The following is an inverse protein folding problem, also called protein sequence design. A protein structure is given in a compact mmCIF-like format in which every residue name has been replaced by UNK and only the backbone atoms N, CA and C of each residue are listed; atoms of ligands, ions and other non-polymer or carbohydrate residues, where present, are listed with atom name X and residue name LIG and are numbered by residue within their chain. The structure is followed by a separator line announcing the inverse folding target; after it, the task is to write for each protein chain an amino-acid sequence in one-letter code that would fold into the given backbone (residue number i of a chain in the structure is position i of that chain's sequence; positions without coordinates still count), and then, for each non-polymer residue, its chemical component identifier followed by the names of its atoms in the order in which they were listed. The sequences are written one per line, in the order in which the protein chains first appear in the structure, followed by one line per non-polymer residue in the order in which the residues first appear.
data_IF_543003927076
#
_entry.id   IF_543003927076
#
_cell.length_a   1.000
_cell.length_b   1.000
_cell.length_c   1.000
_cell.angle_alpha   90.00
_cell.angle_beta   90.00
_cell.angle_gamma   90.00
#
_symmetry.space_group_name_H-M   'P 1'
#
loop_
_entity.id
_entity.type
_entity.pdbx_description
1 polymer ?
#
# COMPACT_ATOMS: atom_id res chain seq x y z
N UNK A 1 23.63 16.80 6.57
CA UNK A 1 23.42 17.16 4.86
C UNK A 1 24.04 17.14 3.95
N UNK A 2 23.50 15.70 3.15
CA UNK A 2 24.41 14.91 2.31
C UNK A 2 23.41 14.56 1.45
N UNK A 3 23.43 15.61 0.62
CA UNK A 3 22.25 15.01 -0.89
C UNK A 3 23.09 13.80 -1.87
N UNK A 4 22.39 12.97 -1.28
CA UNK A 4 22.50 11.42 -1.80
C UNK A 4 22.36 11.11 -3.74
N UNK A 5 22.98 12.23 -4.06
CA UNK A 5 22.93 12.27 -6.07
C UNK A 5 24.66 11.32 -6.16
N UNK A 6 24.09 9.96 -5.98
CA UNK A 6 25.43 9.37 -6.63
C UNK A 6 25.59 9.16 -8.10
N UNK A 7 26.13 9.94 -8.95
CA UNK A 7 26.48 10.03 -10.11
C UNK A 7 26.82 8.65 -10.74
N UNK A 8 27.29 8.41 -11.79
CA UNK A 8 27.63 7.38 -12.60
C UNK A 8 29.56 7.14 -11.93
N UNK A 9 30.11 8.26 -11.32
CA UNK A 9 31.29 8.11 -11.45
C UNK A 9 32.06 7.57 -10.54
N UNK A 10 30.42 7.71 -9.04
CA UNK A 10 31.50 7.28 -7.98
C UNK A 10 31.08 5.33 -7.96
N UNK A 11 30.35 4.76 -8.75
CA UNK A 11 30.20 2.98 -8.85
C UNK A 11 31.46 2.53 -9.42
N UNK A 12 32.17 3.28 -9.76
CA UNK A 12 33.40 2.98 -10.64
C UNK A 12 34.79 2.55 -9.76
N UNK A 13 34.48 3.60 -8.74
CA UNK A 13 36.15 3.36 -7.70
C UNK A 13 35.64 2.21 -6.49
N UNK A 14 34.37 1.90 -6.65
CA UNK A 14 34.00 0.46 -5.55
C UNK A 14 33.75 -0.89 -5.98
N UNK A 15 34.91 -1.22 -7.18
CA UNK A 15 35.02 -2.20 -7.42
C UNK A 15 35.68 -3.74 -6.58
N UNK A 16 35.62 -3.26 -5.35
CA UNK A 16 35.51 -4.54 -4.31
C UNK A 16 34.53 -4.71 -3.47
N UNK A 17 33.83 -4.20 -3.30
CA UNK A 17 32.47 -4.68 -1.91
C UNK A 17 31.62 -5.07 -3.13
N UNK A 18 31.05 -6.41 -2.40
CA UNK A 18 29.88 -7.08 -3.18
C UNK A 18 28.44 -6.18 -3.33
N UNK A 19 28.21 -5.46 -4.51
CA UNK A 19 27.14 -4.73 -4.75
C UNK A 19 26.08 -5.76 -5.22
N UNK A 20 24.91 -6.20 -4.02
CA UNK A 20 23.70 -6.47 -4.72
C UNK A 20 22.50 -5.48 -5.32
N UNK A 21 22.61 -5.94 -6.35
CA UNK A 21 21.65 -4.73 -7.22
C UNK A 21 19.97 -5.67 -7.64
N UNK A 22 19.16 -5.06 -8.05
CA UNK A 22 18.14 -5.50 -8.26
C UNK A 22 17.30 -4.55 -9.04
N UNK A 23 16.85 -5.08 -10.05
CA UNK A 23 15.95 -4.16 -11.11
C UNK A 23 14.12 -4.61 -11.02
N UNK A 24 13.75 -3.57 -10.95
CA UNK A 24 12.52 -3.65 -11.35
C UNK A 24 11.79 -2.75 -12.35
N UNK A 25 11.38 -3.42 -13.69
CA UNK A 25 10.70 -2.34 -15.12
C UNK A 25 9.60 -1.95 -14.70
N UNK A 26 9.47 -0.69 -14.29
CA UNK A 26 7.98 0.62 -14.54
C UNK A 26 7.15 0.33 -15.64
N UNK A 27 5.70 -0.21 -15.16
CA UNK A 27 5.26 -0.52 -16.17
C UNK A 27 4.43 1.10 -16.57
N UNK A 28 4.68 1.06 -18.19
CA UNK A 28 4.13 2.17 -19.12
C UNK A 28 2.73 3.06 -18.41
N UNK A 29 2.59 2.65 -17.69
CA UNK A 29 1.13 3.36 -16.93
C UNK A 29 1.42 4.21 -15.75
N UNK A 30 2.57 3.79 -15.37
CA UNK A 30 3.31 4.24 -13.89
C UNK A 30 4.23 5.47 -14.44
N UNK A 31 3.98 6.59 -13.95
CA UNK A 31 5.75 7.70 -14.39
C UNK A 31 6.31 7.45 -12.89
N UNK A 32 7.35 7.48 -12.72
CA UNK A 32 8.44 7.26 -11.25
C UNK A 32 8.88 9.07 -11.35
N UNK A 33 9.33 8.97 -10.24
CA UNK A 33 10.32 10.51 -10.08
C UNK A 33 10.61 10.44 -8.82
N UNK A 34 12.27 10.90 -8.60
CA UNK A 34 12.93 10.68 -7.22
C UNK A 34 13.42 12.09 -6.85
N UNK A 35 12.80 12.81 -6.23
CA UNK A 35 12.59 14.19 -5.11
C UNK A 35 13.26 13.93 -3.91
N UNK A 36 14.40 14.76 -3.89
CA UNK A 36 15.36 14.61 -2.24
C UNK A 36 15.74 12.95 -1.79
N UNK A 37 14.64 12.51 -1.06
CA UNK A 37 14.77 11.38 -0.02
C UNK A 37 13.44 10.27 -0.91
N UNK A 38 12.43 11.06 -1.68
CA UNK A 38 11.16 10.39 -1.74
C UNK A 38 11.28 9.97 -2.95
N UNK A 39 10.48 8.55 -3.48
CA UNK A 39 9.79 7.73 -4.51
C UNK A 39 8.85 8.33 -4.31
N UNK A 40 8.12 9.17 -5.74
CA UNK A 40 6.98 9.59 -6.13
C UNK A 40 6.32 8.30 -7.10
N UNK A 41 5.34 8.23 -7.30
CA UNK A 41 4.71 7.07 -8.49
C UNK A 41 3.49 7.53 -9.00
N UNK A 42 3.09 7.95 -9.89
CA UNK A 42 2.29 8.72 -10.19
C UNK A 42 1.37 7.52 -11.14
N UNK A 43 0.00 6.98 -11.17
CA UNK A 43 -0.56 6.52 -12.12
C UNK A 43 -1.88 6.86 -12.35
N UNK A 44 -2.55 5.66 -13.26
CA UNK A 44 -4.13 6.27 -13.48
C UNK A 44 -5.36 6.55 -12.19
N UNK A 45 -4.85 5.58 -11.17
CA UNK A 45 -5.74 5.35 -10.08
C UNK A 45 -5.54 6.79 -9.19
N UNK A 46 -4.14 7.17 -8.94
CA UNK A 46 -3.82 8.71 -8.25
C UNK A 46 -2.18 8.04 -7.86
N UNK A 47 -1.85 8.86 -7.12
CA UNK A 47 -0.33 9.00 -6.62
C UNK A 47 -0.31 8.57 -5.05
N UNK A 48 1.32 8.18 -5.08
CA UNK A 48 1.59 7.44 -3.79
C UNK A 48 3.32 8.07 -3.60
N UNK A 49 3.33 8.60 -1.98
CA UNK A 49 5.07 9.02 -2.15
C UNK A 49 5.52 7.97 -0.90
N UNK A 50 6.55 7.04 -1.30
CA UNK A 50 7.71 6.61 -0.55
C UNK A 50 8.45 7.55 -0.11
N UNK A 51 8.46 7.29 1.41
CA UNK A 51 9.98 8.23 2.18
C UNK A 51 11.08 7.31 2.31
N UNK A 52 11.96 6.65 1.39
CA UNK A 52 13.18 6.44 1.22
C UNK A 52 13.89 6.10 2.78
N UNK A 53 14.10 7.52 3.76
CA UNK A 53 14.49 7.40 4.96
C UNK A 53 14.01 7.12 6.02
N UNK A 54 12.57 6.71 5.99
CA UNK A 54 12.03 5.94 6.86
C UNK A 54 12.10 4.63 7.28
N UNK A 55 12.33 3.88 5.42
CA UNK A 55 12.69 2.54 5.49
C UNK A 55 13.72 2.36 5.14
N UNK A 56 14.90 2.72 5.24
CA UNK A 56 16.28 2.65 5.55
C UNK A 56 16.90 3.31 6.33
N UNK A 57 16.90 2.73 7.35
CA UNK A 57 17.22 3.58 8.65
C UNK A 57 19.04 3.50 8.32
N UNK A 58 19.64 2.59 7.80
CA UNK A 58 20.99 2.55 7.46
C UNK A 58 21.93 3.31 6.68
N UNK A 59 20.82 3.85 5.75
CA UNK A 59 21.15 4.77 4.49
C UNK A 59 22.00 3.98 3.58
N UNK A 60 21.83 2.61 3.25
CA UNK A 60 22.98 2.02 1.65
C UNK A 60 22.06 1.45 1.10
N UNK A 61 20.99 1.78 1.19
CA UNK A 61 20.30 1.41 -0.13
C UNK A 61 20.22 2.76 -0.98
N UNK A 62 20.92 2.44 -2.55
CA UNK A 62 20.46 3.39 -3.47
C UNK A 62 19.79 2.83 -4.70
N UNK A 63 18.69 4.28 -5.01
CA UNK A 63 17.79 4.02 -6.19
C UNK A 63 18.15 4.96 -6.99
N UNK A 64 18.35 4.41 -8.46
CA UNK A 64 18.22 5.50 -9.95
C UNK A 64 17.18 4.40 -10.81
N UNK A 65 17.10 5.55 -11.53
CA UNK A 65 16.15 5.52 -12.47
C UNK A 65 16.53 5.28 -14.10
N UNK A 66 16.44 4.65 -14.60
CA UNK A 66 17.23 4.26 -16.12
C UNK A 66 15.98 4.43 -17.32
N UNK A 67 16.23 5.01 -18.26
CA UNK A 67 15.44 5.09 -19.40
C UNK A 67 15.38 3.60 -20.14
N UNK A 68 14.66 2.89 -20.91
CA UNK A 68 14.75 1.78 -21.40
C UNK A 68 14.48 2.17 -22.91
N UNK A 69 15.47 1.47 -23.99
CA UNK A 69 14.93 1.70 -25.39
C UNK A 69 13.33 1.03 -25.62
N UNK A 70 12.54 0.84 -24.79
CA UNK A 70 11.01 0.17 -25.33
C UNK A 70 10.69 1.69 -24.51
N UNK A 71 10.94 2.47 -23.69
CA UNK A 71 10.68 3.36 -23.94
C UNK A 71 9.32 3.28 -22.35
N UNK A 72 9.87 2.40 -21.44
CA UNK A 72 9.90 2.36 -20.37
C UNK A 72 10.82 2.76 -19.21
N UNK A 73 10.87 2.47 -18.06
CA UNK A 73 11.40 3.33 -16.99
C UNK A 73 12.11 1.52 -16.14
N UNK A 74 13.59 1.21 -16.20
CA UNK A 74 14.00 0.56 -14.96
C UNK A 74 14.48 1.31 -13.78
N UNK A 75 13.80 0.92 -12.39
CA UNK A 75 14.08 1.37 -11.76
C UNK A 75 15.23 0.31 -10.70
N UNK A 76 16.54 0.49 -10.50
CA UNK A 76 17.27 -0.05 -9.80
C UNK A 76 17.71 0.05 -8.78
N UNK A 77 17.75 -0.76 -7.54
CA UNK A 77 17.98 -0.88 -6.27
C UNK A 77 19.34 -1.59 -5.96
N UNK A 78 20.39 -1.19 -5.41
CA UNK A 78 21.35 -1.17 -4.92
C UNK A 78 21.87 -1.56 -3.75
N UNK A 79 22.86 -2.01 -3.13
CA UNK A 79 23.15 -2.28 -1.58
C UNK A 79 24.63 -2.61 -1.92
N UNK A 80 25.42 -1.93 -0.82
CA UNK A 80 26.90 -2.10 -0.56
C UNK A 80 26.90 -3.09 0.46
N UNK A 81 26.10 -3.52 1.75
CA UNK A 81 25.97 -4.44 2.75
C UNK A 81 25.12 -5.39 2.52
N UNK A 82 25.80 -6.63 2.63
CA UNK A 82 24.96 -8.16 2.87
C UNK A 82 23.44 -7.80 4.19
N UNK A 83 24.03 -6.82 4.95
CA UNK A 83 22.46 -7.30 6.07
C UNK A 83 21.74 -6.10 5.13
N UNK A 84 22.10 -5.29 4.15
CA UNK A 84 20.86 -4.74 3.58
C UNK A 84 20.20 -5.33 2.47
N UNK A 85 20.32 -6.58 2.38
CA UNK A 85 19.63 -6.82 1.55
C UNK A 85 18.37 -7.53 1.87
N UNK A 86 17.86 -7.56 2.85
CA UNK A 86 16.73 -7.96 3.33
C UNK A 86 15.96 -6.58 3.16
N UNK A 87 16.76 -5.67 3.28
CA UNK A 87 15.54 -4.09 2.88
C UNK A 87 15.51 -3.88 1.63
N UNK A 88 16.25 -4.24 0.33
CA UNK A 88 16.40 -4.11 -0.60
C UNK A 88 14.53 -4.96 -1.12
N UNK A 89 15.10 -6.50 -0.91
CA UNK A 89 14.01 -7.59 -1.07
C UNK A 89 12.30 -6.80 -0.60
N UNK A 90 12.33 -5.87 0.57
CA UNK A 90 11.65 -5.39 1.49
C UNK A 90 10.60 -4.39 0.26
N UNK A 91 11.66 -3.68 0.02
CA UNK A 91 11.47 -2.52 -1.00
C UNK A 91 10.90 -2.58 -2.30
N UNK A 92 11.75 -3.76 -2.99
CA UNK A 92 11.33 -4.70 -4.58
C UNK A 92 9.77 -4.89 -4.02
N UNK A 93 9.16 -5.65 -3.06
CA UNK A 93 8.24 -5.90 -2.71
C UNK A 93 6.92 -4.97 -2.63
N UNK A 94 7.27 -3.81 -1.55
CA UNK A 94 6.64 -2.29 -1.64
C UNK A 94 6.34 -2.14 -3.13
N UNK A 95 7.47 -1.75 -3.90
CA UNK A 95 7.31 -1.41 -5.34
C UNK A 95 6.26 -2.10 -6.10
N UNK A 96 6.59 -3.16 -6.17
CA UNK A 96 5.22 -3.91 -7.11
C UNK A 96 4.22 -3.67 -6.44
N UNK A 97 4.00 -3.77 -5.06
CA UNK A 97 2.91 -3.71 -4.72
C UNK A 97 2.31 -2.18 -4.85
N UNK A 98 3.01 -1.12 -4.71
CA UNK A 98 2.54 0.22 -5.50
C UNK A 98 2.37 0.13 -6.75
N UNK A 99 2.33 -0.59 -7.64
CA UNK A 99 1.93 -0.41 -8.99
C UNK A 99 1.38 -1.53 -8.97
N UNK A 100 0.87 -2.29 -8.36
CA UNK A 100 -0.34 -3.01 -8.61
C UNK A 100 -1.14 -2.05 -7.90
N UNK A 101 -1.27 -1.48 -6.91
CA UNK A 101 -2.46 -0.54 -6.15
C UNK A 101 -2.41 1.15 -7.13
N UNK A 102 -1.63 1.19 -7.66
CA UNK A 102 -1.96 2.14 -8.82
C UNK A 102 -2.54 2.23 -9.92
N UNK A 103 -2.35 0.56 -10.45
CA UNK A 103 -2.77 0.38 -12.00
C UNK A 103 -4.73 -0.44 -11.89
N UNK A 104 -4.61 -1.04 -10.49
CA UNK A 104 -5.79 -1.54 -10.53
C UNK A 104 -6.41 -1.48 -8.88
N UNK A 105 -5.92 -0.49 -7.90
CA UNK A 105 -6.37 -0.54 -7.19
C UNK A 105 -6.60 -1.96 -6.12
N UNK A 106 -6.48 -1.58 -5.06
CA UNK A 106 -7.04 -2.37 -3.59
C UNK A 106 -8.29 -2.89 -3.23
N UNK A 107 -9.28 -3.76 -2.92
CA UNK A 107 -10.52 -4.05 -2.73
C UNK A 107 -10.16 -5.16 -0.97
N UNK A 108 -10.78 -4.51 -0.08
CA UNK A 108 -11.29 -5.07 1.01
C UNK A 108 -12.87 -5.53 1.07
N UNK A 109 -13.04 -6.19 1.97
CA UNK A 109 -14.39 -6.37 2.26
C UNK A 109 -14.23 -6.91 3.32
N UNK A 110 -15.22 -6.20 4.01
CA UNK A 110 -15.98 -6.64 5.98
C UNK A 110 -17.41 -7.03 5.57
N UNK A 111 -17.82 -8.00 6.17
CA UNK A 111 -19.32 -8.84 6.19
C UNK A 111 -19.49 -8.96 7.61
N UNK A 112 -21.05 -8.12 7.86
CA UNK A 112 -21.82 -8.26 8.90
C UNK A 112 -22.49 -9.26 8.97
N UNK A 113 -21.95 -10.10 10.45
CA UNK A 113 -22.93 -11.39 10.78
C UNK A 113 -23.56 -11.13 11.78
N UNK A 114 -24.67 -10.97 12.27
CA UNK A 114 -25.72 -11.26 12.79
C UNK A 114 -27.65 -10.46 12.64
N UNK A 115 -27.92 -11.17 13.53
CA UNK A 115 -29.64 -11.02 13.37
C UNK A 115 -29.65 -9.50 13.54
N UNK A 116 -30.46 -8.95 12.82
CA UNK A 116 -30.57 -7.68 12.77
C UNK A 116 -29.40 -6.46 12.59
N UNK A 117 -28.30 -7.01 12.41
CA UNK A 117 -27.09 -6.10 12.09
C UNK A 117 -27.38 -5.68 10.41
N UNK A 118 -27.17 -4.15 10.35
CA UNK A 118 -26.87 -3.32 8.85
C UNK A 118 -25.86 -2.42 9.56
N UNK A 119 -25.61 -1.88 8.60
CA UNK A 119 -24.55 -0.82 7.75
C UNK A 119 -25.57 0.66 7.31
N UNK A 120 -25.33 1.36 7.58
CA UNK A 120 -26.00 2.46 5.92
C UNK A 120 -24.51 3.31 5.75
N UNK A 121 -24.62 3.81 4.84
CA UNK A 121 -23.28 4.95 4.43
C UNK A 121 -24.19 5.95 4.34
N UNK A 122 -23.68 7.41 5.20
CA UNK A 122 -24.34 8.52 4.87
C UNK A 122 -23.22 9.28 4.33
N UNK A 123 -23.23 9.84 3.51
CA UNK A 123 -21.61 10.43 2.81
C UNK A 123 -20.51 10.26 3.20
N UNK A 124 -19.77 10.36 4.18
CA UNK A 124 -18.54 9.97 4.96
C UNK A 124 -18.53 8.93 5.92
N UNK A 125 -19.54 8.84 6.32
CA UNK A 125 -19.78 8.53 7.40
C UNK A 125 -20.69 6.95 7.27
N UNK A 126 -19.77 5.73 7.95
CA UNK A 126 -20.37 4.43 8.07
C UNK A 126 -21.15 4.36 9.51
N UNK A 127 -22.62 3.72 9.56
CA UNK A 127 -23.45 3.79 10.68
C UNK A 127 -23.69 2.44 10.92
N UNK A 128 -23.33 1.89 12.01
CA UNK A 128 -22.98 0.55 12.49
C UNK A 128 -24.31 0.33 13.59
N UNK A 129 -25.55 -0.54 13.18
CA UNK A 129 -27.15 -1.29 13.96
C UNK A 129 -25.56 -2.51 14.30
N UNK A 130 -25.28 -2.57 15.37
CA UNK A 130 -24.11 -4.11 15.80
C UNK A 130 -25.35 -4.30 16.93
N UNK A 131 -26.89 -4.30 17.21
CA UNK A 131 -27.37 -4.73 18.78
C UNK A 131 -26.73 -4.17 19.90
N UNK A 132 -25.92 -2.78 19.93
CA UNK A 132 -25.50 -1.97 20.76
C UNK A 132 -26.76 -0.82 20.94
N UNK A 133 -26.95 -0.80 22.29
CA UNK A 133 -28.21 0.61 22.55
C UNK A 133 -28.18 1.89 21.64
N UNK A 134 -26.30 1.87 21.27
CA UNK A 134 -25.69 3.59 20.63
C UNK A 134 -25.87 3.04 19.19
N UNK A 135 -26.21 3.42 17.79
CA UNK A 135 -25.11 3.45 16.59
C UNK A 135 -23.73 3.37 16.63
N UNK A 136 -23.23 2.87 16.65
CA UNK A 136 -21.53 3.38 16.59
C UNK A 136 -21.16 3.86 15.22
N UNK A 137 -20.58 4.89 14.71
CA UNK A 137 -19.73 5.84 13.81
C UNK A 137 -18.65 5.53 13.66
N UNK A 138 -18.20 5.65 12.16
CA UNK A 138 -17.01 5.29 11.82
C UNK A 138 -16.81 6.44 10.56
N UNK A 139 -15.70 7.19 10.42
CA UNK A 139 -15.49 8.26 9.71
C UNK A 139 -14.49 7.57 8.34
N UNK A 140 -14.85 7.94 7.24
CA UNK A 140 -14.29 7.37 6.50
C UNK A 140 -12.82 8.23 5.88
N UNK A 141 -12.11 8.12 5.43
CA UNK A 141 -10.84 9.08 5.33
C UNK A 141 -11.08 9.23 3.86
N UNK A 142 -10.63 10.38 3.24
CA UNK A 142 -10.94 10.95 1.52
C UNK A 142 -10.02 10.11 0.87
N UNK A 143 -9.04 9.20 1.13
CA UNK A 143 -8.20 8.54 0.71
C UNK A 143 -8.62 6.99 0.23
N UNK A 144 -9.49 6.67 0.64
CA UNK A 144 -10.69 5.11 0.39
C UNK A 144 -12.10 5.61 -0.09
N UNK A 145 -12.39 5.00 -0.78
CA UNK A 145 -14.06 4.63 -1.56
C UNK A 145 -14.70 3.44 -0.62
N UNK A 146 -15.35 3.81 -0.10
CA UNK A 146 -16.50 2.56 0.48
C UNK A 146 -17.73 2.69 -0.10
N UNK A 147 -18.65 1.29 -0.35
CA UNK A 147 -19.47 0.96 -1.02
C UNK A 147 -19.98 -0.51 -0.39
N UNK A 148 -21.38 -0.10 -0.72
CA UNK A 148 -22.01 -1.14 0.01
C UNK A 148 -22.84 -2.11 -0.65
N UNK A 149 -22.70 -3.25 -1.37
CA UNK A 149 -23.22 -3.83 -2.26
C UNK A 149 -24.10 -5.02 -2.03
N UNK A 150 -24.45 -4.95 -0.68
CA UNK A 150 -25.02 -5.39 0.53
C UNK A 150 -25.25 -4.78 1.76
N UNK A 151 -26.67 -4.48 2.63
CA UNK A 151 -26.63 -4.39 3.54
C UNK A 151 -26.01 -4.69 4.71
N UNK A 152 -25.56 -6.00 4.47
CA UNK A 152 -24.36 -6.66 5.54
C UNK A 152 -23.33 -6.35 4.95
N UNK A 153 -22.49 -6.30 3.62
CA UNK A 153 -21.71 -6.49 3.31
C UNK A 153 -20.76 -4.94 3.54
N UNK A 154 -19.49 -4.46 3.84
CA UNK A 154 -19.07 -3.05 3.29
C UNK A 154 -17.70 -3.57 2.24
N UNK A 155 -17.81 -2.75 1.46
CA UNK A 155 -16.30 -3.02 0.53
C UNK A 155 -15.48 -1.59 0.44
N UNK A 156 -13.98 -1.65 0.69
CA UNK A 156 -13.21 -0.49 0.84
C UNK A 156 -12.34 -0.65 -0.02
N UNK A 157 -12.25 0.39 -1.05
CA UNK A 157 -11.14 0.44 -2.41
C UNK A 157 -10.29 1.78 -2.44
N UNK A 158 -9.31 1.55 -2.62
CA UNK A 158 -7.80 2.33 -2.54
C UNK A 158 -6.82 1.90 -3.05
N UNK A 159 -5.99 2.60 -3.18
CA UNK A 159 -4.01 2.77 -3.67
C UNK A 159 -3.33 1.96 -2.85
N UNK A 160 -3.52 2.33 -1.66
CA UNK A 160 -2.55 1.68 -0.54
C UNK A 160 -3.18 0.77 0.23
N UNK A 161 -2.63 -0.57 0.01
CA UNK A 161 -3.25 -1.95 1.03
C UNK A 161 -3.34 -1.98 2.13
N UNK A 162 -2.25 -1.27 2.55
CA UNK A 162 -1.28 -1.16 3.71
C UNK A 162 -2.65 -0.17 4.50
N UNK A 163 -2.79 0.74 4.49
CA UNK A 163 -3.86 1.73 4.83
C UNK A 163 -5.41 1.19 4.76
N UNK A 164 -5.96 0.27 3.56
CA UNK A 164 -7.14 -0.16 3.57
C UNK A 164 -7.04 -1.46 4.65
N UNK A 165 -6.10 -2.16 4.95
CA UNK A 165 -6.25 -3.33 6.34
C UNK A 165 -6.54 -2.46 7.54
N UNK A 166 -5.68 -1.63 7.74
CA UNK A 166 -5.36 -0.60 9.10
C UNK A 166 -7.27 -0.16 8.98
N UNK A 167 -7.41 0.26 7.79
CA UNK A 167 -9.36 0.70 8.11
C UNK A 167 -9.85 -0.09 8.53
N UNK A 168 -10.40 -1.08 7.63
CA UNK A 168 -10.80 -2.34 7.86
C UNK A 168 -10.77 -3.18 9.10
N UNK A 169 -9.56 -3.18 9.83
CA UNK A 169 -9.16 -3.82 10.95
C UNK A 169 -10.11 -2.46 11.72
N UNK A 170 -9.74 -1.30 11.97
CA UNK A 170 -10.37 -0.40 12.72
C UNK A 170 -11.53 -0.37 12.74
N UNK A 171 -12.37 -0.55 11.27
CA UNK A 171 -13.79 -0.94 11.58
C UNK A 171 -14.20 -2.39 12.56
N UNK A 172 -13.78 -3.38 12.13
CA UNK A 172 -13.74 -4.59 12.53
C UNK A 172 -13.42 -4.63 14.04
N UNK A 173 -12.95 -3.68 14.50
CA UNK A 173 -12.69 -3.39 16.22
C UNK A 173 -13.84 -3.46 16.97
N UNK A 174 -14.70 -2.42 15.98
CA UNK A 174 -16.05 -1.94 16.53
C UNK A 174 -16.94 -3.04 17.71
N UNK A 175 -16.60 -4.11 16.66
CA UNK A 175 -17.90 -5.57 16.95
C UNK A 175 -16.92 -6.64 16.49
N UNK A 176 -15.80 -7.14 17.26
CA UNK A 176 -14.78 -8.24 16.85
C UNK A 176 -15.81 -9.84 16.46
N UNK A 177 -15.62 -10.37 15.67
CA UNK A 177 -16.12 -11.61 15.49
C UNK A 177 -16.30 -12.58 16.87
N UNK A 178 -17.56 -13.18 17.62
CA UNK A 178 -17.28 -13.83 18.40
C UNK A 178 -17.31 -15.08 18.02
N UNK A 179 -16.25 -16.11 18.69
CA UNK A 179 -15.57 -17.33 18.29
C UNK A 179 -16.89 -18.61 18.27
N UNK A 180 -17.69 -18.50 19.24
CA UNK A 180 -18.89 -19.28 19.43
C UNK A 180 -20.28 -19.07 18.69
N UNK A 181 -20.61 -17.81 18.46
CA UNK A 181 -21.72 -17.54 17.68
C UNK A 181 -21.77 -16.98 16.27
N UNK A 182 -20.12 -17.05 15.94
CA UNK A 182 -19.79 -15.81 14.68
C UNK A 182 -20.69 -14.42 14.17
N UNK A 183 -20.97 -14.79 15.26
CA UNK A 183 -21.56 -12.81 15.18
C UNK A 183 -20.43 -11.50 15.22
N UNK A 184 -20.42 -10.64 14.59
CA UNK A 184 -19.67 -9.50 14.75
C UNK A 184 -19.11 -9.11 12.97
N UNK A 185 -18.06 -8.54 12.69
CA UNK A 185 -17.30 -7.98 11.85
C UNK A 185 -16.25 -8.89 11.64
N UNK A 186 -16.51 -9.50 9.97
CA UNK A 186 -15.62 -10.44 9.62
C UNK A 186 -14.91 -9.98 8.44
N UNK A 187 -13.65 -10.09 8.68
CA UNK A 187 -12.88 -9.89 6.90
C UNK A 187 -13.21 -10.71 6.09
N UNK A 188 -13.94 -10.80 4.74
CA UNK A 188 -14.44 -11.70 3.57
C UNK A 188 -13.79 -11.12 2.65
N UNK A 189 -13.14 -12.45 1.94
CA UNK A 189 -12.65 -12.40 0.53
C UNK A 189 -13.99 -12.40 -0.72
N UNK A 190 -14.36 -11.47 -0.95
CA UNK A 190 -14.91 -11.48 -1.77
C UNK A 190 -14.49 -11.32 -3.18
N UNK A 191 -14.48 -12.72 -4.08
CA UNK A 191 -14.13 -12.00 -5.50
C UNK A 191 -15.41 -11.80 -6.24
N UNK A 192 -15.29 -10.69 -6.63
CA UNK A 192 -16.02 -10.06 -7.72
C UNK A 192 -15.50 -10.46 -8.78
N UNK A 193 -16.51 -11.90 -9.17
CA UNK A 193 -16.92 -12.42 -10.46
C UNK A 193 -17.68 -11.09 -11.30
#
# INVERSE_FOLDING_TARGET
MSSILITEKNILSMSSLSITKQSIVVPSQIKVTLENSNLIFEGPLGKICLDLQQHDKLGDCFFSIHPLDTGQHLLSLSTTHKKSKVFLNAFKSLILQYFTGLTQGFLVSLECTGIGYRVHLEKNTLQFKLGFSHASEFFIPSDVQVFLPKQNVICFFGIDKKRLHKIAADVQSLKLPDAYKGKGLRLSHIHLS
#
